data_IF_703781591107
#
_entry.id   IF_703781591107
#
_cell.length_a   1.000
_cell.length_b   1.000
_cell.length_c   1.000
_cell.angle_alpha   90.00
_cell.angle_beta   90.00
_cell.angle_gamma   90.00
#
_symmetry.space_group_name_H-M   'P 1'
#
loop_
_entity.id
_entity.type
_entity.pdbx_description
1 polymer ?
#
# COMPACT_ATOMS: atom_id res chain seq x y z
N UNK A 1 4.93 15.38 -5.35
CA UNK A 1 3.87 15.44 -7.29
C UNK A 1 2.01 15.93 -6.81
N UNK A 2 1.35 16.43 -7.59
CA UNK A 2 0.01 17.07 -7.27
C UNK A 2 -0.90 15.95 -7.82
N UNK A 3 -0.32 15.24 -8.66
CA UNK A 3 -1.01 14.40 -9.88
C UNK A 3 -1.11 13.05 -10.64
N UNK A 4 0.25 12.41 -9.54
CA UNK A 4 0.88 11.18 -9.84
C UNK A 4 -0.11 10.26 -9.72
N UNK A 5 -0.26 9.39 -10.73
CA UNK A 5 -1.28 8.12 -10.94
C UNK A 5 -0.75 7.08 -10.92
N UNK A 6 0.67 6.88 -11.36
CA UNK A 6 0.98 5.48 -11.64
C UNK A 6 2.61 5.47 -11.24
N UNK A 7 2.90 4.54 -10.46
CA UNK A 7 4.22 4.50 -10.33
C UNK A 7 4.68 2.93 -10.44
N UNK A 8 5.81 2.64 -11.12
CA UNK A 8 6.23 1.55 -11.49
C UNK A 8 7.96 1.71 -10.59
N UNK A 9 8.12 0.70 -9.59
CA UNK A 9 9.17 0.36 -8.88
C UNK A 9 9.89 -0.77 -8.78
N UNK A 10 9.45 -1.74 -9.73
CA UNK A 10 10.02 -2.89 -10.54
C UNK A 10 11.15 -2.89 -10.08
N UNK A 11 12.10 -4.17 -9.34
CA UNK A 11 13.67 -4.48 -9.45
C UNK A 11 14.40 -2.94 -8.97
N UNK A 12 13.62 -2.47 -7.89
CA UNK A 12 14.21 -1.77 -7.29
C UNK A 12 14.85 -2.35 -5.81
N UNK A 13 15.70 -2.09 -5.16
CA UNK A 13 15.98 -2.78 -3.75
C UNK A 13 15.33 -1.97 -2.69
N UNK A 14 14.28 -2.12 -2.45
CA UNK A 14 13.64 -1.67 -1.50
C UNK A 14 13.77 -2.24 -0.70
N UNK A 15 14.33 -1.88 0.51
CA UNK A 15 14.71 -2.90 1.91
C UNK A 15 14.27 -2.90 3.05
N UNK A 16 13.77 -1.38 2.73
CA UNK A 16 13.13 -1.24 4.13
C UNK A 16 11.72 -0.22 4.04
N UNK A 17 10.64 -1.00 4.81
CA UNK A 17 9.50 -0.72 4.96
C UNK A 17 9.57 0.62 5.30
N UNK A 18 10.09 1.60 5.88
CA UNK A 18 9.75 3.17 5.78
C UNK A 18 9.72 3.64 4.51
N UNK A 19 10.33 3.00 3.26
CA UNK A 19 10.35 3.61 2.33
C UNK A 19 9.36 3.70 1.73
N UNK A 20 8.39 2.75 2.07
CA UNK A 20 7.08 2.64 1.74
C UNK A 20 6.28 4.01 2.28
N UNK A 21 6.60 4.26 3.25
CA UNK A 21 5.97 5.58 4.40
C UNK A 21 5.95 6.94 3.10
N UNK A 22 6.87 6.95 2.15
CA UNK A 22 7.11 7.93 1.32
C UNK A 22 6.08 8.37 0.64
N UNK A 23 5.67 6.95 -0.23
CA UNK A 23 4.28 6.73 -0.67
C UNK A 23 3.02 7.57 -0.55
N UNK A 24 2.95 7.43 1.15
CA UNK A 24 1.51 8.38 1.61
C UNK A 24 1.75 9.74 0.91
N UNK A 25 2.37 10.39 0.79
CA UNK A 25 2.30 11.75 0.34
C UNK A 25 1.84 11.66 -1.14
N UNK A 26 1.40 10.77 -1.96
CA UNK A 26 0.90 10.36 -3.23
C UNK A 26 -0.28 9.53 -2.82
N UNK A 27 -0.45 9.12 -1.58
CA UNK A 27 -2.28 8.50 -1.60
C UNK A 27 -3.32 8.79 -1.95
N UNK A 28 -3.28 9.98 -1.93
CA UNK A 28 -4.33 11.08 -2.99
C UNK A 28 -4.22 10.74 -4.25
N UNK A 29 -3.53 10.88 -4.86
CA UNK A 29 -3.63 10.77 -6.27
C UNK A 29 -3.19 9.41 -6.75
N UNK A 30 -2.54 8.46 -6.25
CA UNK A 30 -1.74 7.15 -6.90
C UNK A 30 -3.33 6.05 -6.72
N UNK A 31 -3.10 5.68 -8.04
CA UNK A 31 -4.36 4.58 -8.44
C UNK A 31 -3.64 3.34 -8.77
N UNK A 32 -2.58 3.14 -9.35
CA UNK A 32 -1.49 2.31 -10.03
C UNK A 32 -0.61 1.85 -9.42
N UNK A 33 0.05 0.62 -8.58
CA UNK A 33 1.28 0.39 -8.27
C UNK A 33 2.21 -0.70 -8.46
N UNK A 34 2.84 -0.69 -9.44
CA UNK A 34 3.77 -1.96 -9.55
C UNK A 34 5.02 -2.36 -8.42
N UNK A 35 5.04 -3.20 -7.59
CA UNK A 35 5.96 -3.30 -6.58
C UNK A 35 6.50 -4.49 -6.63
N UNK A 36 6.10 -5.42 -7.96
CA UNK A 36 7.72 -7.11 -8.12
C UNK A 36 8.22 -6.59 -7.97
N UNK A 37 9.16 -7.74 -7.46
CA UNK A 37 10.59 -8.14 -7.66
C UNK A 37 11.16 -7.28 -6.47
N UNK A 38 10.49 -7.48 -5.34
CA UNK A 38 11.09 -6.74 -4.45
C UNK A 38 11.29 -8.04 -3.23
N UNK A 39 12.30 -7.74 -2.35
CA UNK A 39 12.28 -8.75 -1.18
C UNK A 39 10.88 -8.67 -0.35
N UNK A 40 10.27 -7.75 -0.08
CA UNK A 40 9.06 -7.44 1.00
C UNK A 40 7.94 -8.08 0.14
N UNK A 41 8.18 -8.69 -1.38
CA UNK A 41 6.41 -9.36 -1.52
C UNK A 41 6.84 -10.84 -1.53
N UNK A 42 7.91 -11.03 -0.81
CA UNK A 42 7.39 -12.41 -0.19
C UNK A 42 7.22 -12.55 1.63
N UNK A 43 6.40 -11.39 1.51
CA UNK A 43 5.71 -11.28 3.14
C UNK A 43 4.39 -11.82 2.48
N UNK A 44 4.15 -12.71 3.70
CA UNK A 44 2.50 -13.04 3.33
C UNK A 44 1.02 -11.85 3.01
N UNK A 45 1.87 -10.35 3.47
CA UNK A 45 0.50 -9.84 3.44
C UNK A 45 1.35 -8.54 2.69
N UNK A 46 1.64 -8.44 1.81
CA UNK A 46 2.40 -6.87 1.07
C UNK A 46 1.14 -6.38 0.61
N UNK A 47 0.16 -7.09 -0.23
CA UNK A 47 -0.57 -6.33 -0.85
C UNK A 47 -1.49 -5.25 0.31
N UNK A 48 -2.27 -6.14 1.62
CA UNK A 48 -2.89 -5.28 2.17
C UNK A 48 -1.73 -3.94 3.14
N UNK A 49 -0.73 -4.56 3.37
CA UNK A 49 0.44 -3.72 3.92
C UNK A 49 0.17 -2.00 2.74
N UNK A 50 0.29 -2.77 2.13
CA UNK A 50 0.66 -1.56 0.70
C UNK A 50 -0.96 -0.83 0.98
N UNK A 51 -2.07 -1.23 0.72
CA UNK A 51 -3.43 -0.92 0.88
C UNK A 51 -3.59 -0.24 2.17
N UNK A 52 -2.87 -0.29 3.30
CA UNK A 52 -3.20 0.22 4.72
C UNK A 52 -2.58 1.41 4.38
N UNK A 53 -1.84 1.80 3.61
CA UNK A 53 -1.00 3.25 3.28
C UNK A 53 -1.47 3.91 2.13
N UNK A 54 -2.35 3.04 0.90
CA UNK A 54 -2.84 3.87 -0.28
C UNK A 54 -4.03 3.05 -0.61
N UNK A 55 -5.15 3.20 0.46
CA UNK A 55 -6.19 3.11 0.04
C UNK A 55 -7.23 3.39 -1.25
N UNK A 56 -6.32 4.50 -2.01
CA UNK A 56 -6.87 4.36 -3.25
C UNK A 56 -6.54 3.76 -4.46
N UNK A 57 -5.63 2.83 -3.84
CA UNK A 57 -5.11 1.86 -5.39
C UNK A 57 -5.51 1.08 -6.04
N UNK A 58 -6.44 1.54 -7.16
CA UNK A 58 -7.17 0.27 -8.21
C UNK A 58 -6.40 -0.60 -8.43
N UNK A 59 -4.95 -0.56 -8.75
CA UNK A 59 -4.48 -1.63 -9.11
C UNK A 59 -2.91 -1.96 -8.56
N UNK A 60 -2.54 -2.96 -8.01
CA UNK A 60 -1.08 -3.04 -8.10
C UNK A 60 -0.68 -4.34 -8.44
N UNK A 61 0.35 -4.45 -8.38
CA UNK A 61 1.36 -5.47 -9.62
C UNK A 61 0.49 -5.78 -11.11
N UNK A 62 -0.24 -5.02 -11.34
CA UNK A 62 -0.80 -5.36 -12.77
C UNK A 62 -2.22 -5.97 -12.18
N UNK A 63 -2.87 -6.77 -10.96
CA UNK A 63 -3.84 -7.05 -10.67
C UNK A 63 -4.73 -5.84 -10.01
N UNK A 64 -5.90 -5.68 -10.33
CA UNK A 64 -7.14 -5.36 -9.98
C UNK A 64 -6.97 -5.89 -8.09
N UNK A 65 -7.48 -4.12 -7.49
CA UNK A 65 -8.29 -4.36 -6.37
C UNK A 65 -9.02 -4.29 -6.04
N UNK A 66 -9.59 -5.34 -5.33
CA UNK A 66 -10.67 -5.90 -4.64
C UNK A 66 -11.40 -4.75 -3.59
N UNK A 67 -12.63 -5.08 -3.79
CA UNK A 67 -13.56 -4.15 -2.40
C UNK A 67 -13.12 -5.28 -1.36
N UNK A 68 -13.24 -6.08 -1.40
CA UNK A 68 -12.72 -7.38 0.15
C UNK A 68 -11.33 -6.26 0.06
N UNK A 69 -10.56 -6.46 -0.12
CA UNK A 69 -9.14 -6.16 0.12
C UNK A 69 -8.87 -4.65 0.62
N UNK A 70 -9.84 -3.91 0.16
CA UNK A 70 -9.83 -2.19 0.54
C UNK A 70 -10.76 -2.48 1.61
N UNK A 71 -11.66 -3.31 2.11
CA UNK A 71 -12.47 -3.53 3.25
C UNK A 71 -11.51 -4.21 4.87
N UNK A 72 -11.10 -4.87 3.87
CA UNK A 72 -9.87 -5.72 4.89
C UNK A 72 -8.73 -4.62 5.61
N UNK A 73 -8.07 -3.79 4.53
CA UNK A 73 -7.02 -2.85 4.79
C UNK A 73 -7.62 -2.08 5.99
N UNK A 74 -9.01 -1.29 5.65
CA UNK A 74 -9.87 -0.12 6.54
C UNK A 74 -10.18 -0.86 8.10
N UNK A 75 -10.19 -2.60 7.72
CA UNK A 75 -10.86 -2.67 8.92
C UNK A 75 -9.08 -2.67 9.94
N UNK A 76 -7.96 -3.42 9.12
CA UNK A 76 -6.76 -3.19 9.90
C UNK A 76 -6.24 -1.96 10.25
N UNK A 77 -6.66 -0.78 9.45
CA UNK A 77 -6.56 0.60 9.95
C UNK A 77 -6.85 1.06 11.43
N UNK A 78 -8.43 0.45 11.47
CA UNK A 78 -9.43 0.61 12.43
C UNK A 78 -8.76 0.25 13.67
N UNK A 79 -8.99 -1.00 14.20
CA UNK A 79 -7.78 -2.09 15.46
C UNK A 79 -6.97 -1.46 14.89
N UNK A 80 -5.90 -0.93 14.99
CA UNK A 80 -4.86 0.03 15.02
C UNK A 80 -5.04 1.10 16.08
N UNK A 81 -5.51 1.56 15.06
CA UNK A 81 -6.38 3.12 16.07
C UNK A 81 -7.18 2.59 17.46
N UNK A 82 -7.71 1.56 17.40
CA UNK A 82 -8.41 1.31 18.73
C UNK A 82 -7.28 1.00 19.29
N UNK A 83 -6.42 -0.25 18.96
CA UNK A 83 -5.21 -0.37 19.70
C UNK A 83 -4.69 1.02 20.82
N UNK A 84 -4.01 1.53 19.68
CA UNK A 84 -3.36 3.14 20.11
C UNK A 84 -4.07 3.74 20.56
N UNK A 85 -5.26 3.97 21.09
CA UNK A 85 -6.72 4.68 21.61
C UNK A 85 -6.86 3.88 23.16
N UNK A 86 -6.26 2.81 23.35
CA UNK A 86 -6.55 2.35 24.44
C UNK A 86 -6.88 2.89 25.43
N UNK A 87 -8.06 2.61 26.47
CA UNK A 87 -8.49 3.04 27.35
C UNK A 87 -8.42 4.74 28.57
#
# INVERSE_FOLDING_TARGET
MKCLQYQNVRGNAILEENALKSLALVSKTLRALVFTDHPLVESTDYRLSVLMLLTQLERIDKDPVSPEEVAQAKERIKELKEEMSGP
#
